data_IF_139676591008
#
_entry.id   IF_139676591008
#
_cell.length_a   1.000
_cell.length_b   1.000
_cell.length_c   1.000
_cell.angle_alpha   90.00
_cell.angle_beta   90.00
_cell.angle_gamma   90.00
#
_symmetry.space_group_name_H-M   'P 1'
#
loop_
_entity.id
_entity.type
_entity.pdbx_description
1 polymer ?
#
# COMPACT_ATOMS: atom_id res chain seq x y z
N UNK A 1 -10.57 -18.39 -22.48
CA UNK A 1 -10.23 -17.88 -21.00
C UNK A 1 -10.60 -19.31 -19.89
N UNK A 2 -9.85 -19.31 -19.07
CA UNK A 2 -10.28 -20.57 -18.30
C UNK A 2 -11.14 -20.01 -17.11
N UNK A 3 -12.11 -20.82 -17.07
CA UNK A 3 -13.42 -20.71 -16.54
C UNK A 3 -13.56 -21.01 -15.39
N UNK A 4 -14.12 -20.25 -14.30
CA UNK A 4 -13.60 -20.18 -13.13
C UNK A 4 -14.86 -21.50 -12.71
N UNK A 5 -14.53 -21.92 -11.39
CA UNK A 5 -15.66 -22.83 -10.77
C UNK A 5 -15.80 -22.47 -9.56
N UNK A 6 -17.63 -22.87 -9.42
CA UNK A 6 -18.18 -22.57 -8.72
C UNK A 6 -17.52 -22.15 -7.46
N UNK A 7 -17.10 -23.30 -6.88
CA UNK A 7 -16.23 -23.19 -5.67
C UNK A 7 -15.22 -22.29 -5.45
N UNK A 8 -14.31 -21.94 -6.51
CA UNK A 8 -13.35 -20.42 -6.79
C UNK A 8 -14.22 -19.51 -6.89
N UNK A 9 -14.95 -19.62 -7.46
CA UNK A 9 -15.53 -18.01 -7.09
C UNK A 9 -16.20 -17.66 -6.31
N UNK A 10 -16.78 -18.70 -5.34
CA UNK A 10 -17.24 -18.46 -3.61
C UNK A 10 -15.81 -17.92 -2.79
N UNK A 11 -14.54 -18.96 -2.98
CA UNK A 11 -13.62 -18.57 -2.08
C UNK A 11 -13.20 -16.88 -2.80
N UNK A 12 -13.36 -16.47 -3.66
CA UNK A 12 -12.70 -15.49 -4.03
C UNK A 12 -13.74 -14.22 -3.51
N UNK A 13 -14.80 -14.58 -3.63
CA UNK A 13 -16.22 -13.43 -3.34
C UNK A 13 -15.63 -13.50 -1.92
N UNK A 14 -15.74 -14.33 -0.77
CA UNK A 14 -15.25 -14.59 0.77
C UNK A 14 -14.34 -14.10 1.23
N UNK A 15 -12.88 -14.02 0.05
CA UNK A 15 -11.90 -13.53 0.46
C UNK A 15 -11.68 -11.93 0.33
N UNK A 16 -12.47 -11.35 -0.64
CA UNK A 16 -12.46 -10.10 -0.92
C UNK A 16 -13.71 -9.39 -0.04
N UNK A 17 -14.73 -9.96 0.42
CA UNK A 17 -15.33 -9.15 1.11
C UNK A 17 -14.90 -9.21 2.76
N UNK A 18 -14.04 -10.35 2.98
CA UNK A 18 -12.97 -10.43 4.64
C UNK A 18 -11.74 -9.46 4.31
N UNK A 19 -11.41 -9.46 3.17
CA UNK A 19 -10.39 -7.94 2.95
C UNK A 19 -11.03 -6.59 3.45
N UNK A 20 -12.39 -6.61 2.80
CA UNK A 20 -12.78 -4.87 3.11
C UNK A 20 -13.43 -5.23 4.36
N UNK A 21 -14.27 -6.00 4.84
CA UNK A 21 -14.33 -6.11 6.61
C UNK A 21 -13.20 -5.72 7.65
N UNK A 22 -11.90 -6.06 6.84
CA UNK A 22 -11.03 -6.38 7.63
C UNK A 22 -10.38 -4.56 7.55
N UNK A 23 -10.33 -4.13 6.58
CA UNK A 23 -9.80 -2.44 6.71
C UNK A 23 -11.24 -2.11 6.78
N UNK A 24 -12.69 -2.17 6.95
CA UNK A 24 -13.82 -0.96 7.35
C UNK A 24 -14.87 -2.11 7.93
N UNK A 25 -14.83 -1.73 8.90
CA UNK A 25 -15.97 -2.44 9.92
C UNK A 25 -17.31 -1.58 9.41
N UNK A 26 -17.58 -0.79 9.16
CA UNK A 26 -18.72 -0.13 8.98
C UNK A 26 -19.76 -0.94 7.71
N UNK A 27 -19.04 -2.07 7.35
CA UNK A 27 -19.97 -2.76 6.09
C UNK A 27 -20.31 -2.10 4.92
N UNK A 28 -19.98 -0.82 4.85
CA UNK A 28 -20.13 0.00 3.49
C UNK A 28 -19.71 -0.75 2.03
N UNK A 29 -18.98 -1.28 1.77
CA UNK A 29 -18.01 -1.73 1.01
C UNK A 29 -18.56 -3.40 0.85
N UNK A 30 -18.51 -4.09 1.92
CA UNK A 30 -18.62 -5.38 2.26
C UNK A 30 -20.20 -5.28 1.73
N UNK A 31 -20.99 -5.03 2.12
CA UNK A 31 -22.42 -4.60 1.48
C UNK A 31 -22.90 -4.40 0.15
N UNK A 32 -22.00 -3.22 -0.26
CA UNK A 32 -22.21 -2.69 -1.80
C UNK A 32 -21.72 -4.25 -2.71
N UNK A 33 -20.68 -4.66 -2.26
CA UNK A 33 -19.97 -5.85 -3.31
C UNK A 33 -20.64 -6.92 -2.83
N UNK A 34 -21.23 -7.88 -2.15
CA UNK A 34 -22.02 -8.76 -1.99
C UNK A 34 -23.07 -8.59 -3.06
N UNK A 35 -24.14 -7.37 -3.09
CA UNK A 35 -25.27 -7.16 -3.60
C UNK A 35 -25.01 -6.73 -4.94
N UNK A 36 -23.40 -6.22 -5.48
CA UNK A 36 -23.02 -6.22 -6.62
C UNK A 36 -22.64 -7.87 -7.57
N UNK A 37 -22.26 -8.68 -6.42
CA UNK A 37 -21.41 -9.55 -6.61
C UNK A 37 -22.99 -10.87 -6.81
N UNK A 38 -23.45 -10.66 -6.20
CA UNK A 38 -24.89 -11.53 -6.14
C UNK A 38 -25.69 -11.46 -7.54
N UNK A 39 -25.42 -9.90 -8.67
CA UNK A 39 -25.94 -10.00 -9.89
C UNK A 39 -25.30 -10.12 -10.77
N UNK A 40 -23.73 -10.40 -10.67
CA UNK A 40 -23.04 -10.55 -11.93
C UNK A 40 -22.73 -12.22 -12.15
N UNK A 41 -23.03 -12.64 -13.65
CA UNK A 41 -22.67 -13.50 -14.32
C UNK A 41 -21.25 -13.79 -13.98
N UNK A 42 -20.67 -15.34 -14.16
CA UNK A 42 -19.24 -15.59 -13.62
C UNK A 42 -18.38 -14.60 -15.07
N UNK A 43 -18.66 -15.08 -15.89
CA UNK A 43 -17.63 -13.97 -16.78
C UNK A 43 -17.53 -12.70 -17.18
N UNK A 44 -18.61 -11.91 -16.34
CA UNK A 44 -18.57 -10.63 -15.72
C UNK A 44 -17.98 -10.47 -14.45
N UNK A 45 -18.20 -11.56 -13.70
CA UNK A 45 -16.97 -11.62 -12.42
C UNK A 45 -16.01 -11.80 -12.48
N UNK A 46 -15.70 -12.71 -13.34
CA UNK A 46 -13.80 -12.38 -13.97
C UNK A 46 -13.31 -11.15 -14.53
N UNK A 47 -13.75 -11.20 -15.54
CA UNK A 47 -13.99 -9.44 -15.68
C UNK A 47 -13.45 -8.38 -14.96
N UNK A 48 -14.68 -8.09 -13.67
CA UNK A 48 -14.23 -7.33 -13.05
C UNK A 48 -13.04 -7.65 -11.88
N UNK A 49 -13.16 -8.65 -11.10
CA UNK A 49 -11.75 -9.05 -10.13
C UNK A 49 -10.27 -8.87 -11.26
N UNK A 50 -10.36 -8.82 -12.59
CA UNK A 50 -9.07 -8.98 -13.72
C UNK A 50 -8.99 -7.30 -13.51
N UNK A 51 -9.68 -6.41 -13.18
CA UNK A 51 -9.85 -5.32 -13.55
C UNK A 51 -9.76 -4.25 -12.10
N UNK A 52 -9.17 -3.10 -12.09
CA UNK A 52 -9.31 -2.11 -10.61
C UNK A 52 -10.48 -1.60 -10.38
N UNK A 53 -11.10 -2.10 -9.61
CA UNK A 53 -12.32 -1.43 -8.50
C UNK A 53 -11.94 -1.06 -7.76
N UNK A 54 -12.93 0.64 -7.49
CA UNK A 54 -13.10 1.42 -6.52
C UNK A 54 -13.54 0.77 -4.87
N UNK A 55 -12.63 1.38 -4.24
CA UNK A 55 -12.65 1.33 -2.63
C UNK A 55 -13.70 2.72 -2.00
N UNK A 56 -14.49 2.51 -1.46
CA UNK A 56 -15.67 3.65 -0.79
C UNK A 56 -14.85 3.90 0.46
N UNK A 57 -14.27 5.32 0.65
CA UNK A 57 -14.48 5.54 1.65
C UNK A 57 -15.52 5.74 2.37
N UNK A 58 -15.73 6.18 4.11
CA UNK A 58 -16.74 6.44 4.75
C UNK A 58 -17.40 7.32 4.29
N UNK A 59 -18.25 8.14 4.64
CA UNK A 59 -18.69 9.68 4.48
C UNK A 59 -17.98 10.30 5.12
N UNK A 60 -17.93 9.68 6.72
CA UNK A 60 -16.90 10.46 8.00
C UNK A 60 -15.78 9.41 7.86
N UNK A 61 -15.03 9.79 6.91
CA UNK A 61 -13.74 9.53 6.88
C UNK A 61 -12.66 9.13 8.54
N UNK A 62 -13.19 9.90 9.44
CA UNK A 62 -12.61 10.32 10.60
C UNK A 62 -12.85 9.69 11.90
N UNK A 63 -13.96 8.57 11.61
CA UNK A 63 -14.65 8.21 12.20
C UNK A 63 -14.69 6.65 12.14
N UNK A 64 -14.27 6.05 11.47
CA UNK A 64 -13.70 4.15 10.77
C UNK A 64 -12.71 4.31 9.68
N UNK A 65 -11.55 5.67 10.19
CA UNK A 65 -10.15 5.96 9.52
C UNK A 65 -9.63 3.52 10.45
N UNK A 66 -8.97 3.26 9.12
CA UNK A 66 -8.50 2.15 9.12
C UNK A 66 -7.67 2.06 9.65
N UNK A 67 -6.50 1.34 11.16
CA UNK A 67 -5.23 1.60 11.41
C UNK A 67 -4.27 0.82 10.60
N UNK A 68 -3.02 0.90 10.86
CA UNK A 68 -2.08 0.06 9.70
C UNK A 68 -1.87 -1.11 10.20
N UNK A 69 -2.76 -1.37 11.69
CA UNK A 69 -2.57 -2.51 11.99
C UNK A 69 -3.28 -3.99 10.97
N UNK A 70 -4.55 -2.98 10.88
CA UNK A 70 -5.82 -3.54 9.89
C UNK A 70 -5.65 -3.33 8.38
N UNK A 71 -4.42 -2.71 7.86
CA UNK A 71 -3.76 -2.70 6.43
C UNK A 71 -3.13 -3.71 6.36
N UNK A 72 -2.15 -4.05 7.49
CA UNK A 72 -1.25 -4.90 7.43
C UNK A 72 -1.76 -6.29 7.42
N UNK A 73 -3.03 -6.69 8.31
CA UNK A 73 -3.20 -8.17 8.26
C UNK A 73 -4.11 -7.88 6.91
N UNK A 74 -5.08 -7.09 6.28
CA UNK A 74 -5.66 -7.40 4.79
C UNK A 74 -4.69 -7.54 3.89
N UNK A 75 -3.37 -7.26 3.98
CA UNK A 75 -2.09 -7.49 2.46
C UNK A 75 -1.91 -9.00 2.58
N UNK A 76 -2.03 -9.27 4.20
CA UNK A 76 -1.25 -10.70 4.75
C UNK A 76 -2.34 -11.28 3.82
N UNK A 77 -3.51 -11.76 4.44
CA UNK A 77 -4.79 -11.78 3.36
C UNK A 77 -4.93 -12.36 2.49
N UNK A 78 -4.13 -11.42 1.75
CA UNK A 78 -3.97 -11.47 -0.01
C UNK A 78 -2.88 -11.96 -0.80
N UNK A 79 -2.00 -12.47 0.80
CA UNK A 79 -0.56 -12.74 -0.05
C UNK A 79 -0.06 -11.84 -0.19
N UNK A 80 0.11 -10.44 -0.05
CA UNK A 80 1.59 -9.23 -0.30
C UNK A 80 2.41 -9.34 1.05
N UNK A 81 3.13 -8.76 1.00
CA UNK A 81 4.38 -8.99 1.78
C UNK A 81 3.76 -7.67 2.45
N UNK A 82 4.15 -7.52 3.44
CA UNK A 82 3.74 -6.25 4.52
C UNK A 82 4.65 -4.80 4.00
N UNK A 83 3.92 -3.68 4.01
CA UNK A 83 5.10 -2.46 3.71
C UNK A 83 5.96 -2.77 4.59
N UNK A 84 6.41 -3.09 5.67
CA UNK A 84 7.54 -3.37 6.80
C UNK A 84 7.74 -4.58 6.91
N UNK A 85 9.17 -4.83 6.35
CA UNK A 85 9.89 -5.88 6.58
C UNK A 85 11.07 -5.79 6.76
N UNK A 86 12.07 -6.85 7.40
CA UNK A 86 13.29 -6.65 7.27
C UNK A 86 13.83 -7.26 6.07
N UNK A 87 15.19 -6.51 5.49
CA UNK A 87 15.39 -6.52 4.21
C UNK A 87 17.15 -6.72 4.48
N UNK A 88 18.05 -7.82 3.80
CA UNK A 88 19.06 -7.70 3.64
C UNK A 88 19.59 -6.96 2.73
N UNK A 89 20.53 -5.83 2.96
CA UNK A 89 21.26 -5.43 2.38
C UNK A 89 22.33 -5.28 2.67
N UNK A 90 23.35 -6.45 1.86
CA UNK A 90 24.96 -6.71 1.95
C UNK A 90 25.63 -5.63 1.85
N UNK A 91 25.51 -4.61 0.77
CA UNK A 91 26.42 -3.76 0.74
C UNK A 91 26.59 -2.48 1.49
N UNK A 92 25.08 -2.36 2.31
CA UNK A 92 24.80 -1.36 2.84
C UNK A 92 24.88 -1.47 4.73
N UNK A 93 24.50 -2.67 4.94
CA UNK A 93 24.15 -3.20 6.53
C UNK A 93 25.00 -4.36 6.62
N UNK A 94 26.22 -4.21 7.55
CA UNK A 94 27.05 -5.62 7.62
C UNK A 94 27.03 -4.83 9.42
N UNK A 95 27.47 -5.73 10.08
CA UNK A 95 28.06 -6.14 11.46
C UNK A 95 29.35 -5.47 11.12
N UNK A 96 30.38 -5.03 12.51
CA UNK A 96 31.30 -4.73 12.92
C UNK A 96 32.47 -5.47 12.32
N UNK A 97 32.57 -7.26 11.72
CA UNK A 97 33.00 -7.90 11.08
C UNK A 97 32.67 -7.88 9.76
N UNK A 98 32.13 -7.22 9.23
CA UNK A 98 31.76 -7.21 7.60
C UNK A 98 30.70 -8.07 7.24
N UNK A 99 29.89 -9.05 8.55
CA UNK A 99 29.21 -9.48 8.01
C UNK A 99 27.54 -8.99 7.46
N UNK A 100 26.61 -9.34 6.05
CA UNK A 100 25.78 -8.69 5.98
C UNK A 100 24.63 -9.25 7.03
N UNK A 101 24.18 -8.29 7.50
CA UNK A 101 23.07 -8.71 8.54
C UNK A 101 21.30 -7.71 8.41
N UNK A 102 20.29 -8.39 8.75
CA UNK A 102 19.13 -7.73 7.88
C UNK A 102 19.03 -6.49 9.22
N UNK A 103 18.30 -5.48 7.92
CA UNK A 103 17.68 -4.36 8.88
C UNK A 103 16.60 -4.64 9.96
N UNK A 104 16.01 -3.76 10.83
CA UNK A 104 15.56 -3.53 11.47
C UNK A 104 14.15 -3.89 10.34
N UNK A 105 13.02 -3.88 11.64
CA UNK A 105 11.59 -3.42 10.45
C UNK A 105 11.32 -2.16 9.49
N UNK A 106 11.86 -1.67 8.41
CA UNK A 106 11.81 -0.93 7.90
C UNK A 106 10.41 -0.39 6.86
N UNK A 107 10.08 0.20 6.43
CA UNK A 107 9.05 0.20 5.71
C UNK A 107 9.51 0.19 3.78
N UNK A 108 9.27 -0.59 2.93
CA UNK A 108 9.66 -1.39 1.50
C UNK A 108 8.50 -0.72 0.89
N UNK A 109 8.67 -0.04 0.00
CA UNK A 109 7.54 0.61 -1.26
C UNK A 109 8.05 0.39 -2.13
N UNK A 110 7.48 0.21 -3.36
CA UNK A 110 7.49 0.32 -4.72
C UNK A 110 7.51 1.82 -5.44
N UNK A 111 8.56 2.65 -5.79
CA UNK A 111 8.88 3.95 -6.13
C UNK A 111 9.22 3.79 -7.73
N UNK A 112 8.67 4.96 -8.67
CA UNK A 112 9.21 4.50 -9.79
C UNK A 112 10.08 5.61 -9.52
N UNK A 113 11.16 4.72 -10.52
CA UNK A 113 12.62 5.24 -10.87
C UNK A 113 12.94 6.98 -11.44
N UNK A 114 11.39 7.21 -12.47
CA UNK A 114 11.37 8.59 -12.76
C UNK A 114 11.29 9.46 -11.57
N UNK A 115 10.49 9.18 -10.33
CA UNK A 115 10.71 9.97 -9.18
C UNK A 115 11.48 10.10 -8.79
N UNK A 116 12.25 9.11 -8.29
CA UNK A 116 14.11 9.15 -7.65
C UNK A 116 14.56 10.15 -8.29
N UNK A 117 14.75 10.31 -9.37
CA UNK A 117 15.54 11.26 -10.56
C UNK A 117 15.40 12.36 -10.12
N UNK A 118 13.80 12.45 -10.63
CA UNK A 118 13.18 14.26 -10.13
C UNK A 118 13.65 14.74 -8.98
N UNK A 119 13.66 13.86 -7.56
CA UNK A 119 13.85 14.32 -6.33
C UNK A 119 15.13 14.59 -6.35
N UNK A 120 16.24 13.97 -6.77
CA UNK A 120 17.41 13.97 -6.73
C UNK A 120 17.82 15.09 -7.32
N UNK A 121 17.22 15.23 -8.44
CA UNK A 121 18.10 16.18 -9.53
C UNK A 121 17.39 17.84 -9.34
N UNK A 122 16.33 17.54 -9.54
CA UNK A 122 15.17 19.38 -9.23
C UNK A 122 14.90 19.29 -8.03
N UNK A 123 14.83 18.73 -6.93
CA UNK A 123 13.86 19.12 -5.74
C UNK A 123 15.48 19.21 -4.25
N UNK A 124 16.52 17.88 -4.51
CA UNK A 124 17.53 19.09 -3.41
C UNK A 124 18.05 20.37 -3.91
N UNK A 125 17.57 20.82 -2.88
CA UNK A 125 18.17 22.20 -2.85
C UNK A 125 19.28 22.37 -1.46
N UNK A 126 20.77 22.32 -1.63
CA UNK A 126 21.60 22.46 -0.73
C UNK A 126 21.91 23.50 -0.46
N UNK A 127 21.97 24.53 0.93
CA UNK A 127 22.86 25.57 0.84
C UNK A 127 24.13 24.48 1.37
N UNK A 128 25.38 25.04 0.74
CA UNK A 128 26.65 25.03 0.97
C UNK A 128 26.82 26.05 2.50
N UNK A 129 26.41 27.14 2.20
CA UNK A 129 26.73 28.18 2.84
C UNK A 129 25.40 28.47 4.19
N UNK A 130 25.94 28.21 5.03
CA UNK A 130 25.08 28.15 6.53
C UNK A 130 25.01 29.70 6.93
N UNK A 131 25.83 30.58 6.44
CA UNK A 131 26.51 31.71 7.08
C UNK A 131 25.72 32.85 6.51
N UNK A 132 25.26 32.81 5.36
CA UNK A 132 24.71 33.84 4.61
C UNK A 132 23.48 34.02 4.77
N UNK A 133 22.76 34.96 5.80
CA UNK A 133 21.33 35.15 5.85
C UNK A 133 20.87 36.49 5.12
N UNK A 134 19.34 36.00 4.36
CA UNK A 134 18.66 37.40 3.59
C UNK A 134 18.87 38.18 4.99
N UNK A 135 19.48 39.51 4.89
CA UNK A 135 19.21 40.60 5.78
C UNK A 135 17.80 40.99 5.75
N UNK A 136 17.29 41.04 4.98
CA UNK A 136 15.49 41.29 4.86
C UNK A 136 14.48 40.42 5.51
N UNK A 137 14.69 39.21 5.41
CA UNK A 137 14.20 38.11 5.79
C UNK A 137 14.93 37.23 7.29
N UNK A 138 15.77 37.26 6.96
CA UNK A 138 16.46 36.75 8.48
C UNK A 138 16.49 34.94 8.08
N UNK A 139 16.22 34.57 7.01
CA UNK A 139 16.59 33.60 6.49
C UNK A 139 17.62 32.77 5.91
N UNK A 140 17.74 31.90 6.20
CA UNK A 140 19.31 30.77 5.49
C UNK A 140 18.48 31.03 3.64
N UNK A 141 20.13 31.79 3.25
CA UNK A 141 19.49 31.86 1.77
C UNK A 141 20.02 30.70 1.49
#
# INVERSE_FOLDING_TARGET
>A
MAKLTKKQRQDIEALILEVFYTIDKSNTNTDHYKKLFAKMTDDQFYKFISAKFPYRFHEKPFVTEPSMHECRVALEKIGKEPLYCKVNLPYLYTNKDGVPVNTRETLVVWIPLKKVKQFLTKKNSMSIDISTRDMKTGLLT
#
